data_IF_786450843726
#
_entry.id   IF_786450843726
#
_cell.length_a   1.000
_cell.length_b   1.000
_cell.length_c   1.000
_cell.angle_alpha   90.00
_cell.angle_beta   90.00
_cell.angle_gamma   90.00
#
_symmetry.space_group_name_H-M   'P 1'
#
loop_
_entity.id
_entity.type
_entity.pdbx_description
1 polymer ?
#
# COMPACT_ATOMS: atom_id res chain seq x y z
N UNK A 1 -20.62 57.38 -10.43
CA UNK A 1 -21.54 57.90 -9.37
C UNK A 1 -22.78 57.87 -9.63
N UNK A 2 -23.44 57.13 -8.64
CA UNK A 2 -24.67 57.14 -7.75
C UNK A 2 -26.17 57.04 -9.07
N UNK A 3 -27.22 56.01 -8.85
CA UNK A 3 -27.32 55.38 -7.93
C UNK A 3 -28.61 54.78 -7.88
N UNK A 4 -29.23 54.02 -7.52
CA UNK A 4 -30.75 53.36 -6.94
C UNK A 4 -31.61 53.07 -8.20
N UNK A 5 -32.12 51.66 -7.60
CA UNK A 5 -33.33 50.98 -6.77
C UNK A 5 -34.54 51.59 -7.14
N UNK A 6 -35.44 50.51 -7.08
CA UNK A 6 -36.80 49.93 -7.06
C UNK A 6 -37.34 48.78 -6.77
N UNK A 7 -37.35 48.17 -5.44
CA UNK A 7 -38.34 47.98 -4.94
C UNK A 7 -39.20 47.11 -5.48
N UNK A 8 -40.14 46.02 -4.87
CA UNK A 8 -40.20 45.32 -3.50
C UNK A 8 -41.50 44.32 -3.33
N UNK A 9 -41.32 43.30 -2.89
CA UNK A 9 -42.04 42.54 -2.38
C UNK A 9 -41.80 41.05 -1.65
N UNK A 10 -42.43 40.60 -0.36
CA UNK A 10 -43.03 41.03 0.83
C UNK A 10 -42.42 40.33 1.53
N UNK A 11 -42.62 40.23 3.32
CA UNK A 11 -42.12 39.46 4.21
C UNK A 11 -43.01 39.01 4.44
N UNK A 12 -42.82 37.49 5.50
CA UNK A 12 -43.51 37.25 6.68
C UNK A 12 -42.73 36.41 7.52
N UNK A 13 -42.93 37.20 8.33
CA UNK A 13 -41.50 36.19 10.08
C UNK A 13 -42.92 36.04 10.85
N UNK A 14 -42.78 34.83 11.71
CA UNK A 14 -43.34 34.07 12.91
C UNK A 14 -42.37 33.67 13.79
N UNK A 15 -42.19 34.31 14.78
CA UNK A 15 -41.02 34.20 15.78
C UNK A 15 -41.90 33.04 16.93
N UNK A 16 -41.12 31.59 17.45
CA UNK A 16 -41.33 31.55 18.78
C UNK A 16 -40.18 29.97 18.70
N UNK A 17 -39.73 29.47 19.58
CA UNK A 17 -38.43 29.61 20.22
C UNK A 17 -37.57 27.79 20.13
N UNK A 18 -36.18 27.85 20.52
CA UNK A 18 -35.63 27.10 19.70
C UNK A 18 -35.15 25.75 20.64
N UNK A 19 -35.84 24.42 20.01
CA UNK A 19 -35.85 23.28 20.09
C UNK A 19 -34.37 22.51 19.29
N UNK A 20 -33.50 21.64 19.97
CA UNK A 20 -32.23 21.20 19.95
C UNK A 20 -32.39 20.36 18.54
N UNK A 21 -31.21 20.67 17.52
CA UNK A 21 -30.66 20.06 16.50
C UNK A 21 -29.99 18.88 16.86
N UNK A 22 -30.06 17.87 16.12
CA UNK A 22 -29.24 16.46 16.28
C UNK A 22 -27.50 16.97 15.70
N UNK A 23 -26.37 16.15 15.88
CA UNK A 23 -25.36 16.41 14.96
C UNK A 23 -25.41 16.11 13.98
N UNK A 24 -25.24 17.04 12.79
CA UNK A 24 -25.06 16.25 11.66
C UNK A 24 -23.72 15.69 11.39
N UNK A 25 -23.11 14.76 11.73
CA UNK A 25 -21.97 14.29 11.31
C UNK A 25 -21.53 15.10 10.01
N UNK A 26 -20.36 15.64 9.49
CA UNK A 26 -20.03 15.55 8.22
C UNK A 26 -19.45 14.01 7.79
N UNK A 27 -20.06 14.19 6.50
CA UNK A 27 -19.81 12.52 5.72
C UNK A 27 -18.18 12.20 5.17
N UNK A 28 -17.97 11.44 5.91
CA UNK A 28 -16.63 10.27 5.44
C UNK A 28 -16.42 10.15 3.93
N UNK A 29 -15.61 11.53 3.51
CA UNK A 29 -15.27 11.35 1.91
C UNK A 29 -14.35 9.67 2.21
N UNK A 30 -14.35 9.68 1.15
CA UNK A 30 -13.41 8.20 0.59
C UNK A 30 -12.22 8.59 0.78
N UNK A 31 -11.46 8.56 1.39
CA UNK A 31 -9.43 8.84 1.61
C UNK A 31 -9.12 7.65 0.50
N UNK A 32 -9.19 8.01 -0.93
CA UNK A 32 -8.25 7.82 -1.74
C UNK A 32 -6.68 7.49 -1.59
N UNK A 33 -6.44 6.06 -1.19
CA UNK A 33 -5.02 5.99 -1.29
C UNK A 33 -3.83 6.50 -1.98
N UNK A 34 -3.47 7.07 -2.35
CA UNK A 34 -2.43 6.96 -3.53
C UNK A 34 -1.57 5.68 -3.80
N UNK A 35 -1.33 4.64 -5.03
CA UNK A 35 -0.75 3.66 -5.24
C UNK A 35 0.31 4.28 -5.27
N UNK A 36 1.31 4.09 -4.71
CA UNK A 36 2.80 4.11 -5.43
C UNK A 36 3.24 2.86 -6.14
N UNK A 37 3.17 3.14 -7.59
CA UNK A 37 4.07 2.32 -8.46
C UNK A 37 4.70 2.98 -9.50
N UNK A 38 6.48 3.09 -9.54
CA UNK A 38 7.09 3.47 -10.60
C UNK A 38 8.12 5.24 -9.93
N UNK A 39 8.84 5.03 -9.10
CA UNK A 39 10.10 5.08 -9.10
C UNK A 39 11.61 4.95 -8.52
N UNK A 40 12.28 3.80 -8.73
CA UNK A 40 13.82 4.16 -9.27
C UNK A 40 14.41 2.92 -9.88
N UNK A 41 15.07 3.14 -10.72
CA UNK A 41 15.88 2.15 -11.26
C UNK A 41 16.80 2.68 -12.01
N UNK A 42 17.67 4.10 -11.19
CA UNK A 42 19.13 4.29 -12.11
C UNK A 42 20.11 5.10 -10.79
N UNK A 43 20.41 4.36 -9.62
CA UNK A 43 21.53 5.23 -9.26
C UNK A 43 22.45 4.06 -8.59
N UNK A 44 22.72 3.14 -9.86
CA UNK A 44 24.01 2.28 -9.06
C UNK A 44 25.47 3.15 -9.94
N UNK A 45 25.99 4.22 -9.16
CA UNK A 45 27.03 5.23 -9.17
C UNK A 45 27.94 4.94 -8.08
N UNK A 46 29.23 4.39 -8.56
CA UNK A 46 30.10 3.91 -8.22
C UNK A 46 30.69 4.93 -7.31
N UNK A 47 30.77 4.52 -5.59
CA UNK A 47 31.98 5.26 -4.56
C UNK A 47 32.86 4.28 -4.68
N UNK A 48 34.12 4.78 -5.69
CA UNK A 48 35.12 4.90 -4.81
C UNK A 48 35.79 5.45 -4.02
N UNK A 49 36.06 4.95 -3.05
CA UNK A 49 36.57 5.68 -2.06
C UNK A 49 38.23 5.86 -1.85
N UNK A 50 38.77 6.81 -2.28
CA UNK A 50 40.54 6.61 -2.09
C UNK A 50 40.83 7.00 -1.21
N UNK A 51 41.45 5.51 -0.78
CA UNK A 51 42.57 5.87 0.56
C UNK A 51 43.47 6.61 0.15
N UNK A 52 43.73 7.42 1.20
CA UNK A 52 45.07 8.45 1.38
C UNK A 52 45.55 8.26 2.86
N UNK A 53 46.59 7.32 3.34
CA UNK A 53 47.31 7.61 4.41
C UNK A 53 48.12 8.48 4.28
N UNK A 54 48.39 8.82 5.70
CA UNK A 54 49.46 9.64 6.23
C UNK A 54 49.94 8.19 6.86
N UNK A 55 52.13 8.32 6.47
CA UNK A 55 52.93 8.23 7.06
C UNK A 55 52.99 8.88 8.53
N UNK A 56 53.14 7.90 9.54
CA UNK A 56 53.65 8.46 10.61
C UNK A 56 54.75 7.31 11.30
N UNK A 57 56.20 7.46 11.29
CA UNK A 57 57.09 6.64 11.80
C UNK A 57 56.87 6.55 13.46
N UNK A 58 56.64 5.07 13.06
CA UNK A 58 56.90 4.67 14.62
C UNK A 58 58.08 4.50 15.61
N UNK A 59 57.67 4.26 17.26
CA UNK A 59 58.50 4.04 18.18
C UNK A 59 57.61 2.94 19.28
N UNK A 60 58.32 1.75 19.67
CA UNK A 60 57.36 1.14 20.29
C UNK A 60 57.75 0.94 21.89
N UNK A 61 56.30 0.41 22.37
CA UNK A 61 56.48 0.82 24.33
C UNK A 61 54.80 0.27 24.47
N UNK A 62 54.73 -1.22 24.83
CA UNK A 62 53.89 -1.82 26.23
C UNK A 62 52.61 -2.17 25.08
N UNK A 63 52.11 -3.40 25.18
CA UNK A 63 50.94 -3.85 24.97
C UNK A 63 50.63 -3.85 26.42
N UNK A 64 49.10 -3.43 26.59
CA UNK A 64 48.21 -3.69 27.46
C UNK A 64 46.35 -3.66 26.31
N UNK A 65 46.33 -4.73 26.56
CA UNK A 65 45.07 -5.32 26.02
C UNK A 65 43.58 -4.18 26.49
N UNK A 66 43.56 -2.97 25.66
CA UNK A 66 42.27 -2.74 26.49
C UNK A 66 41.21 -3.06 25.84
N UNK A 67 40.08 -4.43 26.53
CA UNK A 67 39.20 -4.83 25.92
C UNK A 67 38.18 -3.74 25.56
N UNK A 68 37.59 -3.66 24.76
CA UNK A 68 36.81 -2.56 23.37
C UNK A 68 35.34 -3.12 23.74
N UNK A 69 34.80 -2.93 25.24
CA UNK A 69 33.71 -2.84 25.76
C UNK A 69 32.43 -1.90 25.08
N UNK A 70 31.89 -1.98 23.25
CA UNK A 70 31.26 -0.99 23.28
C UNK A 70 29.68 -1.89 24.03
N UNK A 71 29.01 -1.36 25.02
CA UNK A 71 27.98 -1.60 25.08
C UNK A 71 26.72 -0.94 24.81
N UNK A 72 25.59 -1.28 24.42
CA UNK A 72 24.29 -0.53 24.38
C UNK A 72 23.91 0.96 24.79
N UNK A 73 24.60 1.06 26.20
CA UNK A 73 24.55 1.98 26.82
C UNK A 73 25.86 3.04 26.67
N UNK A 74 27.05 2.79 25.63
CA UNK A 74 27.69 4.02 25.08
C UNK A 74 27.38 4.29 23.79
N UNK A 75 26.42 3.18 23.32
CA UNK A 75 25.74 3.62 21.81
C UNK A 75 24.79 4.41 21.87
N UNK A 76 23.78 3.87 22.59
CA UNK A 76 22.07 5.19 22.88
C UNK A 76 22.37 5.87 23.88
N UNK A 77 22.07 6.84 24.24
CA UNK A 77 21.21 7.66 24.62
C UNK A 77 20.39 7.40 25.74
N UNK A 78 20.03 6.08 26.37
CA UNK A 78 19.10 5.30 26.88
C UNK A 78 19.82 5.74 28.33
N UNK A 79 18.38 6.10 29.15
CA UNK A 79 18.47 6.09 30.83
C UNK A 79 17.87 4.64 31.14
N UNK A 80 16.87 4.50 31.76
CA UNK A 80 15.98 3.60 32.23
C UNK A 80 14.52 3.57 31.27
N UNK A 81 14.38 2.28 30.89
CA UNK A 81 12.82 2.18 30.29
C UNK A 81 12.02 1.57 31.14
N UNK A 82 10.96 1.47 30.40
CA UNK A 82 9.73 1.59 30.94
C UNK A 82 8.74 0.18 30.58
N UNK A 83 8.04 -0.66 30.82
CA UNK A 83 7.54 -1.78 30.77
C UNK A 83 6.28 -1.17 30.19
N UNK A 84 5.22 -2.07 29.61
CA UNK A 84 4.03 -1.90 29.19
C UNK A 84 3.17 -1.68 30.59
N UNK A 85 3.43 -2.09 32.00
CA UNK A 85 2.77 -1.94 33.04
C UNK A 85 3.74 -0.64 33.65
N UNK A 86 4.27 0.15 33.09
CA UNK A 86 4.92 1.62 33.94
C UNK A 86 5.98 0.84 34.70
N UNK A 87 6.17 0.00 34.97
CA UNK A 87 7.62 -0.76 35.67
C UNK A 87 8.68 -0.14 35.09
N UNK A 88 9.90 0.21 36.24
CA UNK A 88 11.32 0.07 35.41
C UNK A 88 11.56 -0.97 34.89
N UNK A 89 12.58 -0.98 33.53
CA UNK A 89 13.33 -1.90 33.16
C UNK A 89 14.70 -1.80 32.41
N UNK A 90 15.35 -2.59 33.91
CA UNK A 90 16.91 -2.27 33.40
C UNK A 90 17.54 -2.57 31.81
N UNK A 91 18.41 -1.98 31.80
CA UNK A 91 19.32 -1.92 30.34
C UNK A 91 19.74 -2.49 29.85
N UNK A 92 20.88 -3.97 30.85
CA UNK A 92 21.85 -4.96 31.11
C UNK A 92 20.79 -5.96 30.46
N UNK A 93 19.07 -5.96 30.60
CA UNK A 93 18.24 -7.39 29.60
C UNK A 93 18.20 -7.04 28.32
N UNK A 94 18.96 -5.54 27.61
CA UNK A 94 19.29 -5.57 25.94
C UNK A 94 20.71 -6.05 25.61
N UNK A 95 21.54 -5.72 26.72
CA UNK A 95 22.86 -6.63 26.11
C UNK A 95 22.98 -7.83 25.46
N UNK A 96 23.61 -7.80 24.06
CA UNK A 96 24.01 -8.83 23.07
C UNK A 96 22.57 -9.33 22.39
N UNK A 97 21.61 -8.13 22.25
CA UNK A 97 20.31 -8.44 21.35
C UNK A 97 20.35 -7.48 20.18
N UNK A 98 20.02 -7.97 19.33
CA UNK A 98 19.48 -7.11 18.23
C UNK A 98 18.36 -6.54 18.48
N UNK A 99 18.60 -4.64 18.72
CA UNK A 99 17.54 -4.05 19.13
C UNK A 99 16.82 -3.42 17.97
N UNK A 100 15.65 -3.81 17.95
CA UNK A 100 14.43 -2.52 17.12
C UNK A 100 14.33 -1.32 17.91
N UNK A 101 14.86 -0.02 17.56
CA UNK A 101 14.20 0.89 18.25
C UNK A 101 12.88 1.54 17.20
N UNK A 102 11.72 1.49 18.00
CA UNK A 102 10.23 1.62 16.72
C UNK A 102 9.97 3.07 17.22
N UNK A 103 9.37 4.08 16.29
CA UNK A 103 9.01 5.31 16.63
C UNK A 103 7.50 5.22 15.75
N UNK A 104 7.12 5.61 16.86
CA UNK A 104 5.37 5.53 16.03
C UNK A 104 4.55 6.96 16.98
N UNK A 105 3.00 6.80 16.63
CA UNK A 105 2.07 7.60 17.69
C UNK A 105 0.87 7.07 17.24
N UNK A 106 0.29 7.32 18.76
CA UNK A 106 -1.43 6.43 18.62
C UNK A 106 -1.91 7.14 17.34
N UNK A 107 -2.50 8.17 17.08
CA UNK A 107 -3.04 9.05 16.30
C UNK A 107 -2.78 9.05 14.29
N UNK A 108 -1.49 8.43 14.71
CA UNK A 108 -1.33 7.89 13.09
C UNK A 108 -1.48 6.53 12.25
N UNK A 109 -2.45 6.66 11.41
CA UNK A 109 -3.31 5.37 10.78
C UNK A 109 -2.23 4.36 10.39
N UNK A 110 -1.20 4.13 10.25
CA UNK A 110 -0.22 3.55 9.32
C UNK A 110 0.79 2.87 10.62
N UNK A 111 0.41 3.75 11.57
CA UNK A 111 1.34 3.11 13.00
C UNK A 111 0.61 1.76 13.44
N UNK A 112 -1.16 2.56 13.56
CA UNK A 112 -1.88 1.70 14.17
C UNK A 112 -1.70 0.01 13.05
N UNK A 113 -1.62 0.05 11.94
CA UNK A 113 -1.55 -0.85 10.82
C UNK A 113 -0.17 -1.61 11.40
N UNK A 114 0.52 -1.13 11.19
CA UNK A 114 1.66 -1.83 11.72
C UNK A 114 1.88 -2.52 13.24
N UNK A 115 2.18 -1.44 13.92
CA UNK A 115 2.06 -2.40 15.43
C UNK A 115 1.85 -3.61 15.60
N UNK A 116 0.65 -4.28 15.01
CA UNK A 116 0.37 -6.10 14.97
C UNK A 116 1.23 -6.76 14.41
N UNK A 117 1.61 -6.03 12.95
CA UNK A 117 2.85 -6.89 12.38
C UNK A 117 3.75 -7.34 13.02
N UNK A 118 4.17 -5.58 13.73
CA UNK A 118 5.33 -5.65 14.43
C UNK A 118 5.29 -6.85 15.59
N UNK A 119 4.26 -6.96 16.38
CA UNK A 119 3.97 -7.35 17.90
C UNK A 119 4.23 -9.06 17.32
N UNK A 120 3.02 -9.77 16.39
CA UNK A 120 3.58 -11.04 15.91
C UNK A 120 5.03 -11.39 15.59
N UNK A 121 5.70 -10.73 14.41
CA UNK A 121 7.32 -11.15 14.52
C UNK A 121 7.71 -11.41 15.94
N UNK A 122 8.03 -10.12 16.52
CA UNK A 122 8.37 -10.07 17.54
C UNK A 122 7.86 -11.18 18.82
N UNK A 123 6.74 -11.47 18.76
CA UNK A 123 6.81 -12.46 19.60
C UNK A 123 6.93 -14.14 18.70
N UNK A 124 7.57 -14.23 17.67
CA UNK A 124 8.06 -15.40 16.86
C UNK A 124 9.29 -15.56 17.63
N UNK A 125 9.86 -14.50 17.35
CA UNK A 125 11.53 -14.32 17.36
C UNK A 125 11.50 -14.30 18.98
N UNK A 126 11.13 -13.78 20.00
CA UNK A 126 11.50 -13.81 21.45
C UNK A 126 10.88 -15.56 21.86
N UNK A 127 10.06 -16.08 21.09
CA UNK A 127 9.37 -17.61 21.12
C UNK A 127 10.57 -18.82 21.28
N UNK A 128 11.65 -18.47 19.57
CA UNK A 128 13.20 -19.11 19.52
C UNK A 128 14.00 -18.48 19.84
N UNK A 129 13.82 -17.21 21.08
CA UNK A 129 15.25 -16.94 21.78
C UNK A 129 16.43 -16.26 20.84
N UNK A 130 15.44 -15.99 19.68
CA UNK A 130 16.30 -15.29 18.85
C UNK A 130 17.18 -14.04 19.02
N UNK A 131 17.22 -13.61 20.18
CA UNK A 131 18.05 -12.29 21.16
C UNK A 131 17.38 -11.00 20.23
N UNK A 132 16.17 -10.81 20.30
CA UNK A 132 15.65 -9.63 19.46
C UNK A 132 15.04 -8.62 20.53
N UNK A 133 14.82 -7.60 20.88
CA UNK A 133 14.20 -6.54 21.77
C UNK A 133 13.75 -5.74 21.17
N UNK A 134 12.69 -4.66 20.88
CA UNK A 134 11.86 -3.61 20.87
C UNK A 134 11.83 -2.78 21.63
N UNK A 135 12.48 -1.27 21.32
CA UNK A 135 12.11 -0.13 22.01
C UNK A 135 11.36 1.09 21.71
N UNK A 136 10.17 0.88 22.25
CA UNK A 136 9.23 2.28 21.62
C UNK A 136 9.85 3.68 21.92
N UNK A 137 9.88 4.31 21.13
CA UNK A 137 10.06 5.37 20.92
C UNK A 137 9.05 6.54 20.29
N UNK A 138 7.99 6.99 21.30
CA UNK A 138 6.91 7.90 21.73
C UNK A 138 7.28 9.36 20.67
N UNK A 139 6.23 9.66 19.75
CA UNK A 139 5.86 10.71 18.74
C UNK A 139 4.83 11.06 19.41
N UNK A 140 4.14 10.73 20.32
CA UNK A 140 2.80 11.13 21.13
C UNK A 140 2.68 12.25 21.45
N UNK A 141 2.23 13.44 21.38
CA UNK A 141 1.74 14.78 22.00
C UNK A 141 1.27 14.66 23.55
N UNK A 142 1.02 14.06 23.97
CA UNK A 142 0.24 13.81 25.27
C UNK A 142 0.28 12.11 25.90
N UNK A 143 0.63 12.64 27.13
CA UNK A 143 1.10 10.91 28.41
C UNK A 143 -0.41 9.92 27.86
N UNK A 144 -1.61 10.43 28.22
CA UNK A 144 -2.56 9.59 27.95
C UNK A 144 -2.59 9.02 26.64
N UNK A 145 -2.18 9.55 25.53
CA UNK A 145 -2.08 8.38 23.76
C UNK A 145 -0.88 7.82 23.98
N UNK A 146 -0.05 8.19 24.85
CA UNK A 146 1.19 7.29 24.95
C UNK A 146 0.96 5.69 25.59
N UNK A 147 0.30 6.10 26.69
CA UNK A 147 0.02 5.17 27.61
C UNK A 147 -0.83 4.12 27.04
N UNK A 148 -1.66 4.30 26.43
CA UNK A 148 -2.86 3.77 25.80
C UNK A 148 -2.30 2.79 24.42
N UNK A 149 -1.28 3.48 23.78
CA UNK A 149 -0.68 2.86 22.50
C UNK A 149 0.18 1.92 22.95
N UNK A 150 1.31 1.94 24.11
CA UNK A 150 2.47 1.06 25.11
C UNK A 150 1.44 0.25 25.46
N UNK A 151 0.45 0.18 25.96
CA UNK A 151 -0.34 -1.08 26.54
C UNK A 151 -0.55 -1.78 25.84
N UNK A 152 -0.91 -1.66 24.55
CA UNK A 152 -0.96 -3.17 23.68
C UNK A 152 0.05 -3.68 22.60
N UNK A 153 1.47 -3.37 23.35
CA UNK A 153 2.73 -3.60 22.89
C UNK A 153 3.23 -4.16 24.05
N UNK A 154 3.87 -5.24 23.50
CA UNK A 154 4.71 -6.19 24.46
C UNK A 154 5.98 -6.44 24.73
N UNK A 155 7.00 -4.99 24.49
CA UNK A 155 8.12 -4.53 24.58
C UNK A 155 8.13 -3.33 25.56
N UNK A 156 9.36 -2.84 26.22
CA UNK A 156 9.33 -1.52 26.84
C UNK A 156 10.02 -0.54 25.98
N UNK A 157 9.49 1.27 26.82
CA UNK A 157 9.83 2.27 25.70
C UNK A 157 9.97 3.20 26.71
N UNK A 158 11.06 4.17 26.11
CA UNK A 158 11.93 5.32 26.62
C UNK A 158 10.40 6.19 27.15
N UNK A 159 10.68 6.28 28.50
CA UNK A 159 9.72 7.03 29.11
C UNK A 159 9.31 8.36 28.82
N UNK A 160 7.92 8.65 28.73
CA UNK A 160 6.85 9.60 28.02
C UNK A 160 8.02 11.00 28.10
N UNK A 161 8.51 11.19 29.43
CA UNK A 161 8.91 12.64 29.59
C UNK A 161 10.40 12.69 29.91
N UNK A 162 11.15 11.64 29.03
CA UNK A 162 12.22 11.62 28.22
C UNK A 162 12.30 12.33 27.06
N UNK A 163 12.05 13.86 27.06
CA UNK A 163 12.31 14.06 25.93
C UNK A 163 13.43 14.62 25.24
N UNK A 164 14.78 14.80 25.82
CA UNK A 164 15.89 15.12 25.59
C UNK A 164 16.18 13.56 24.61
N UNK A 165 16.01 12.25 25.10
CA UNK A 165 16.66 11.22 25.32
C UNK A 165 15.83 10.93 23.41
N UNK A 166 14.47 10.84 23.50
CA UNK A 166 13.77 10.64 22.66
C UNK A 166 14.12 11.51 21.21
N UNK A 167 14.09 13.10 21.48
CA UNK A 167 15.04 13.79 20.13
C UNK A 167 16.24 13.50 19.47
N UNK A 168 17.41 12.78 21.00
CA UNK A 168 18.71 13.21 20.38
C UNK A 168 18.34 11.43 19.52
N UNK A 169 17.72 10.29 19.68
CA UNK A 169 17.15 9.36 19.30
C UNK A 169 16.76 9.79 17.73
N UNK A 170 15.64 10.65 17.45
CA UNK A 170 15.00 10.63 16.29
C UNK A 170 15.71 11.42 15.57
N UNK A 171 17.22 12.34 16.25
CA UNK A 171 18.39 13.45 15.07
C UNK A 171 18.92 12.29 14.86
N UNK A 172 19.72 11.03 15.38
CA UNK A 172 20.85 10.49 15.35
C UNK A 172 20.36 9.92 14.23
N UNK A 173 18.88 9.22 14.30
CA UNK A 173 18.59 8.36 13.08
C UNK A 173 18.20 8.63 11.89
N UNK A 174 18.24 10.20 11.80
CA UNK A 174 17.64 10.64 11.00
C UNK A 174 16.24 10.56 10.79
N UNK A 175 15.35 10.30 11.70
CA UNK A 175 13.63 10.17 11.74
C UNK A 175 12.78 11.47 10.90
N UNK A 176 12.42 11.00 9.96
CA UNK A 176 11.55 11.86 9.37
C UNK A 176 10.18 12.01 9.24
N UNK A 177 9.74 10.45 9.58
CA UNK A 177 8.75 10.08 9.37
C UNK A 177 8.27 8.69 10.25
N UNK A 178 7.04 8.44 10.60
CA UNK A 178 6.61 7.31 11.23
C UNK A 178 5.75 6.48 10.16
N UNK A 179 5.15 5.27 10.90
CA UNK A 179 5.95 4.31 11.59
C UNK A 179 7.83 4.36 11.01
N UNK A 180 8.70 4.22 11.40
CA UNK A 180 9.88 3.88 11.65
C UNK A 180 10.46 2.60 12.35
N UNK A 181 11.21 2.17 11.97
CA UNK A 181 11.59 0.26 12.74
C UNK A 181 13.05 0.57 12.43
N UNK A 182 13.89 1.11 13.58
CA UNK A 182 15.71 0.93 13.03
C UNK A 182 16.25 0.00 13.66
N UNK A 183 16.57 -1.14 13.25
CA UNK A 183 17.79 -2.17 13.42
C UNK A 183 19.16 -1.76 13.91
N UNK A 184 19.39 -2.12 14.87
CA UNK A 184 20.21 -2.04 15.58
C UNK A 184 21.21 -3.28 15.27
N UNK A 185 22.69 -3.46 15.59
CA UNK A 185 23.42 -4.60 16.08
C UNK A 185 23.55 -4.76 17.35
N UNK A 186 24.23 -6.19 17.63
CA UNK A 186 23.92 -6.52 19.60
C UNK A 186 24.84 -5.75 19.80
N UNK A 187 25.58 -4.61 19.88
CA UNK A 187 26.62 -4.27 20.58
C UNK A 187 25.57 -2.73 20.13
N UNK A 188 24.45 -2.59 19.61
CA UNK A 188 23.94 -1.09 19.53
C UNK A 188 24.72 0.02 19.09
N UNK A 189 26.32 -0.15 18.84
CA UNK A 189 26.78 0.73 17.83
C UNK A 189 26.15 0.70 16.25
N UNK A 190 26.32 -0.77 15.58
CA UNK A 190 26.28 -0.37 14.22
C UNK A 190 24.29 -0.68 13.47
N UNK A 191 24.00 0.30 12.86
CA UNK A 191 22.60 -0.14 12.13
C UNK A 191 22.80 -0.89 11.20
N UNK A 192 21.95 -1.77 11.79
CA UNK A 192 21.91 -3.30 10.62
C UNK A 192 20.76 -2.85 9.19
N UNK A 193 20.34 -2.26 10.21
CA UNK A 193 18.89 -2.10 8.82
C UNK A 193 18.12 -0.80 9.59
N UNK A 194 18.23 0.42 8.49
CA UNK A 194 17.91 1.86 9.13
C UNK A 194 16.08 2.18 8.87
N UNK A 195 15.12 1.32 7.94
CA UNK A 195 13.74 0.98 8.46
C UNK A 195 13.77 -0.12 8.03
N UNK A 196 13.20 -1.28 8.91
CA UNK A 196 12.50 -2.37 9.26
C UNK A 196 11.00 -2.77 8.78
N UNK A 197 10.25 -1.90 8.27
CA UNK A 197 8.88 -1.27 8.63
C UNK A 197 8.42 -2.52 7.62
N UNK A 198 9.05 -2.02 5.99
CA UNK A 198 8.71 -3.18 4.98
C UNK A 198 9.26 -4.38 4.75
N UNK A 199 10.10 -4.88 5.20
CA UNK A 199 10.88 -5.89 5.79
C UNK A 199 10.09 -6.57 6.91
N UNK A 200 9.38 -6.11 8.12
CA UNK A 200 8.40 -6.63 8.82
C UNK A 200 7.09 -7.02 7.92
N UNK A 201 6.51 -6.00 7.52
CA UNK A 201 5.31 -6.16 6.42
C UNK A 201 5.23 -7.65 5.81
N UNK A 202 6.67 -7.46 4.93
CA UNK A 202 6.50 -8.67 3.75
C UNK A 202 7.41 -10.23 4.01
N UNK A 203 7.78 -9.90 4.96
CA UNK A 203 8.63 -11.08 6.06
C UNK A 203 8.24 -11.55 6.88
N UNK A 204 7.64 -10.89 7.84
CA UNK A 204 7.44 -10.94 9.03
C UNK A 204 9.09 -11.48 10.14
N UNK A 205 8.84 -12.29 10.64
CA UNK A 205 9.82 -12.85 11.58
C UNK A 205 10.96 -13.85 10.52
N UNK A 206 11.05 -13.94 9.47
CA UNK A 206 11.69 -14.58 8.40
C UNK A 206 13.10 -13.31 8.12
N UNK A 207 12.62 -11.84 8.26
CA UNK A 207 13.11 -10.68 8.03
C UNK A 207 14.55 -10.56 8.90
N UNK A 208 14.64 -11.52 10.21
CA UNK A 208 15.80 -11.28 10.89
C UNK A 208 16.62 -11.82 10.81
N UNK A 209 18.18 -11.32 10.67
CA UNK A 209 18.37 -10.32 11.47
C UNK A 209 18.59 -9.10 10.90
N UNK A 210 17.57 -8.78 9.56
CA UNK A 210 17.11 -7.85 8.93
C UNK A 210 18.55 -7.43 8.34
N UNK A 211 19.70 -8.33 8.03
CA UNK A 211 20.73 -7.84 7.47
C UNK A 211 20.59 -7.74 5.75
N UNK A 212 21.39 -7.30 5.38
CA UNK A 212 21.57 -6.93 4.14
C UNK A 212 21.59 -8.40 3.04
N UNK A 213 22.41 -9.25 3.60
CA UNK A 213 22.87 -10.73 3.13
C UNK A 213 21.16 -11.03 3.32
N UNK A 214 20.91 -11.39 4.55
CA UNK A 214 19.25 -12.16 4.94
C UNK A 214 18.26 -11.52 3.99
N UNK A 215 18.06 -10.65 3.70
CA UNK A 215 17.20 -9.68 2.71
C UNK A 215 17.20 -10.51 1.78
N UNK A 216 18.69 -10.25 0.52
CA UNK A 216 18.67 -11.17 -0.35
C UNK A 216 18.69 -12.10 -0.99
N UNK A 217 18.62 -13.01 0.33
CA UNK A 217 18.38 -14.76 0.59
C UNK A 217 16.73 -14.79 0.81
N UNK A 218 16.26 -14.47 1.27
CA UNK A 218 14.48 -14.24 1.16
C UNK A 218 14.16 -13.61 -0.53
N UNK A 219 14.40 -12.48 -0.59
CA UNK A 219 14.61 -12.01 -2.39
C UNK A 219 14.76 -13.01 -3.07
N UNK A 220 15.96 -13.55 -2.93
CA UNK A 220 16.35 -14.64 -4.21
C UNK A 220 15.20 -16.01 -3.50
N UNK A 221 15.04 -16.73 -2.45
CA UNK A 221 13.96 -17.41 -2.52
C UNK A 221 12.27 -17.03 -3.25
N UNK A 222 12.00 -16.15 -3.06
CA UNK A 222 10.75 -15.40 -3.58
C UNK A 222 11.07 -15.72 -5.21
N UNK A 223 11.80 -14.52 -5.57
CA UNK A 223 11.99 -14.65 -7.28
C UNK A 223 12.37 -16.59 -7.61
N UNK A 224 12.94 -17.44 -6.97
CA UNK A 224 12.90 -18.91 -7.33
C UNK A 224 11.39 -19.01 -7.01
N UNK A 225 10.91 -18.72 -6.46
CA UNK A 225 9.55 -19.19 -6.03
C UNK A 225 8.52 -18.86 -7.25
N UNK A 226 8.38 -17.47 -7.81
CA UNK A 226 7.98 -16.80 -8.75
C UNK A 226 8.64 -17.25 -10.36
N UNK A 227 9.41 -17.44 -10.41
CA UNK A 227 10.71 -18.53 -11.34
C UNK A 227 9.86 -19.54 -12.03
N UNK A 228 9.68 -20.12 -11.01
CA UNK A 228 8.80 -21.46 -11.35
C UNK A 228 7.48 -21.50 -11.26
N UNK A 229 7.13 -20.90 -10.71
CA UNK A 229 5.13 -20.43 -10.54
C UNK A 229 4.66 -21.12 -11.74
N UNK A 230 3.44 -21.91 -11.76
CA UNK A 230 2.98 -22.35 -12.53
C UNK A 230 1.12 -22.20 -12.09
N UNK A 231 0.28 -22.89 -12.98
CA UNK A 231 -0.88 -22.63 -12.60
C UNK A 231 -1.63 -23.79 -11.24
N UNK A 232 -0.62 -25.39 -11.75
CA UNK A 232 -1.02 -25.92 -10.75
C UNK A 232 -0.50 -26.00 -9.56
N UNK A 233 1.01 -25.02 -9.13
CA UNK A 233 1.52 -24.72 -8.02
C UNK A 233 0.70 -23.45 -7.29
N UNK A 234 0.10 -22.81 -8.40
CA UNK A 234 -0.38 -21.61 -6.88
C UNK A 234 -2.14 -22.42 -6.78
N UNK A 235 -2.38 -22.23 -7.40
CA UNK A 235 -4.05 -23.21 -7.33
C UNK A 235 -4.14 -24.36 -5.63
N UNK A 236 -2.64 -24.85 -6.02
CA UNK A 236 -2.97 -26.34 -4.86
C UNK A 236 -3.89 -27.08 -4.83
N UNK A 237 -4.86 -26.92 -5.65
CA UNK A 237 -6.23 -27.71 -5.75
C UNK A 237 -6.39 -27.82 -7.57
N UNK A 238 -6.92 -29.35 -7.84
CA UNK A 238 -7.25 -30.07 -9.05
C UNK A 238 -8.48 -29.24 -9.92
N UNK A 239 -9.27 -28.28 -9.23
CA UNK A 239 -10.00 -27.75 -9.98
C UNK A 239 -10.84 -26.52 -9.09
N UNK A 240 -11.39 -26.09 -10.03
CA UNK A 240 -12.66 -24.73 -9.67
C UNK A 240 -14.10 -25.26 -9.74
N UNK A 241 -15.05 -24.37 -9.39
CA UNK A 241 -16.24 -24.33 -9.62
C UNK A 241 -17.35 -23.27 -10.03
N UNK A 242 -17.79 -23.83 -11.38
CA UNK A 242 -18.97 -22.73 -12.16
C UNK A 242 -20.18 -22.90 -11.39
N UNK A 243 -20.81 -21.46 -12.10
CA UNK A 243 -22.14 -21.28 -11.03
C UNK A 243 -22.83 -22.44 -11.10
N UNK A 244 -22.72 -23.83 -11.97
CA UNK A 244 -23.58 -25.08 -11.63
C UNK A 244 -22.83 -25.88 -10.90
N UNK A 245 -21.84 -25.59 -10.33
CA UNK A 245 -21.18 -26.66 -9.41
C UNK A 245 -20.65 -27.43 -10.08
N UNK A 246 -20.07 -27.35 -11.26
CA UNK A 246 -19.55 -28.23 -12.32
C UNK A 246 -18.24 -28.12 -11.80
N UNK A 247 -17.47 -29.26 -12.22
CA UNK A 247 -15.79 -28.90 -11.92
C UNK A 247 -15.57 -28.33 -12.79
N UNK A 248 -14.25 -27.57 -13.07
CA UNK A 248 -13.38 -27.31 -13.94
C UNK A 248 -12.04 -27.22 -13.54
N UNK A 249 -11.17 -28.30 -14.68
CA UNK A 249 -10.28 -28.77 -13.80
C UNK A 249 -8.93 -27.14 -14.43
N UNK A 250 -8.40 -27.67 -13.48
CA UNK A 250 -6.98 -26.34 -13.60
C UNK A 250 -6.47 -26.71 -14.54
N UNK A 251 -6.31 -27.32 -15.27
CA UNK A 251 -5.89 -27.75 -16.58
C UNK A 251 -6.40 -27.37 -17.77
N UNK A 252 -7.38 -27.10 -17.68
CA UNK A 252 -8.29 -26.20 -18.64
C UNK A 252 -8.14 -24.61 -19.22
N UNK A 253 -7.07 -23.96 -18.05
CA UNK A 253 -6.97 -22.67 -17.74
C UNK A 253 -5.45 -22.68 -18.33
N UNK A 254 -4.38 -23.69 -18.26
CA UNK A 254 -3.41 -23.93 -19.08
C UNK A 254 -3.15 -22.88 -20.48
N UNK A 255 -2.40 -21.96 -20.50
CA UNK A 255 -2.43 -21.46 -21.83
C UNK A 255 -3.30 -20.20 -22.06
N UNK A 256 -4.48 -20.07 -21.08
CA UNK A 256 -5.10 -18.59 -21.01
C UNK A 256 -4.50 -17.84 -20.52
N UNK A 257 -5.04 -16.55 -20.61
CA UNK A 257 -4.89 -14.82 -19.25
C UNK A 257 -6.28 -15.29 -18.52
N UNK A 258 -5.70 -15.23 -16.96
CA UNK A 258 -6.37 -15.70 -16.05
C UNK A 258 -5.94 -14.82 -15.37
N UNK A 259 -7.29 -13.92 -14.97
CA UNK A 259 -7.66 -12.87 -13.77
C UNK A 259 -8.10 -13.76 -12.70
N UNK A 260 -6.95 -13.62 -11.40
CA UNK A 260 -7.68 -14.18 -10.41
C UNK A 260 -8.18 -12.68 -9.17
N UNK A 261 -9.42 -13.42 -8.81
CA UNK A 261 -10.08 -12.31 -8.60
C UNK A 261 -10.92 -12.07 -7.61
N UNK A 262 -9.97 -11.54 -6.22
CA UNK A 262 -9.89 -11.79 -4.72
C UNK A 262 -11.21 -10.34 -3.96
N UNK A 263 -12.20 -11.05 -4.20
CA UNK A 263 -13.63 -10.15 -3.22
C UNK A 263 -14.51 -10.66 -2.73
N UNK A 264 -15.52 -10.00 -1.85
CA UNK A 264 -15.99 -10.88 -1.14
C UNK A 264 -17.43 -10.04 -1.31
N UNK A 265 -18.68 -11.12 -0.25
CA UNK A 265 -19.51 -10.16 -0.23
C UNK A 265 -20.01 -8.91 0.63
N UNK A 266 -20.40 -8.11 0.98
CA UNK A 266 -21.08 -7.06 1.49
C UNK A 266 -19.63 -6.10 1.58
N UNK A 267 -18.95 -6.30 0.45
CA UNK A 267 -18.11 -5.23 0.32
C UNK A 267 -18.43 -4.49 -0.65
N UNK A 268 -18.82 -2.91 -0.32
CA UNK A 268 -19.41 -2.02 -1.57
C UNK A 268 -18.38 -2.05 -2.25
N UNK A 269 -16.95 -1.42 -2.70
CA UNK A 269 -15.57 -1.29 -3.39
C UNK A 269 -15.87 -2.62 -4.32
N UNK A 270 -16.62 -3.76 -4.05
CA UNK A 270 -16.19 -5.10 -4.71
C UNK A 270 -17.34 -5.13 -5.58
N UNK A 271 -18.77 -4.66 -5.17
CA UNK A 271 -20.28 -4.61 -6.33
C UNK A 271 -19.44 -3.50 -7.29
N UNK A 272 -19.13 -2.62 -7.16
CA UNK A 272 -18.93 -1.85 -8.41
C UNK A 272 -18.10 -2.69 -9.30
N UNK A 273 -16.67 -2.75 -8.88
CA UNK A 273 -15.75 -3.24 -9.79
C UNK A 273 -16.23 -4.81 -10.28
N UNK A 274 -16.85 -5.58 -9.77
CA UNK A 274 -17.72 -6.67 -10.15
C UNK A 274 -18.51 -6.44 -11.68
N UNK A 275 -19.11 -5.47 -11.74
CA UNK A 275 -20.31 -5.02 -12.50
C UNK A 275 -19.21 -5.35 -13.58
N UNK A 276 -18.06 -4.00 -13.73
CA UNK A 276 -17.20 -3.47 -14.40
C UNK A 276 -16.58 -4.69 -14.81
N UNK A 277 -16.18 -5.49 -13.79
CA UNK A 277 -15.39 -6.99 -14.96
C UNK A 277 -15.92 -7.94 -15.73
N UNK A 278 -17.08 -7.94 -14.98
CA UNK A 278 -18.76 -8.58 -15.96
C UNK A 278 -18.51 -8.20 -17.39
N UNK A 279 -18.86 -6.98 -17.20
CA UNK A 279 -19.01 -6.79 -18.55
C UNK A 279 -17.64 -6.66 -20.11
N UNK A 280 -16.32 -6.32 -19.10
CA UNK A 280 -15.34 -6.67 -19.73
C UNK A 280 -14.76 -8.08 -20.37
N UNK A 281 -15.20 -8.94 -19.10
CA UNK A 281 -15.24 -10.66 -19.32
C UNK A 281 -15.82 -10.74 -20.41
N UNK A 282 -17.64 -9.89 -20.67
CA UNK A 282 -18.02 -10.47 -21.33
C UNK A 282 -17.92 -10.13 -23.49
N UNK A 283 -16.77 -8.86 -23.11
CA UNK A 283 -16.69 -8.52 -24.04
C UNK A 283 -15.41 -9.32 -24.54
N UNK A 284 -14.52 -9.62 -24.04
CA UNK A 284 -13.40 -10.30 -24.64
C UNK A 284 -13.54 -11.73 -24.72
N UNK A 285 -15.25 -12.62 -24.14
CA UNK A 285 -15.30 -13.42 -24.12
C UNK A 285 -16.06 -13.51 -26.01
N UNK A 286 -16.90 -12.16 -26.71
CA UNK A 286 -17.68 -12.43 -27.35
C UNK A 286 -16.37 -11.85 -28.97
N UNK A 287 -15.33 -12.05 -28.31
CA UNK A 287 -14.46 -11.63 -29.10
C UNK A 287 -13.16 -12.39 -29.27
N UNK A 288 -13.47 -13.92 -27.94
CA UNK A 288 -13.03 -15.30 -28.45
C UNK A 288 -11.70 -14.77 -27.86
N UNK A 289 -10.97 -14.29 -26.80
CA UNK A 289 -10.17 -14.06 -26.16
C UNK A 289 -9.87 -15.44 -25.20
N UNK A 290 -8.52 -15.35 -25.49
CA UNK A 290 -8.18 -16.89 -24.35
C UNK A 290 -8.00 -16.11 -22.75
N UNK A 291 -9.30 -15.76 -22.31
CA UNK A 291 -8.73 -14.57 -21.27
C UNK A 291 -10.08 -15.64 -20.32
N UNK A 292 -9.91 -15.71 -18.74
CA UNK A 292 -10.29 -16.35 -17.99
C UNK A 292 -10.44 -15.78 -16.38
N UNK A 293 -11.50 -15.73 -15.58
CA UNK A 293 -11.51 -15.29 -14.28
C UNK A 293 -11.90 -16.70 -13.77
N UNK A 294 -10.97 -16.16 -12.43
CA UNK A 294 -11.25 -17.57 -11.32
C UNK A 294 -11.80 -16.21 -10.20
N UNK A 295 -12.60 -16.51 -9.47
CA UNK A 295 -13.28 -15.81 -7.81
C UNK A 295 -12.37 -16.52 -7.12
N UNK A 296 -11.37 -15.75 -6.32
CA UNK A 296 -10.74 -16.04 -4.90
C UNK A 296 -11.34 -15.83 -3.66
N UNK A 297 -12.25 -16.57 -2.69
CA UNK A 297 -12.89 -16.22 -2.43
C UNK A 297 -12.56 -15.32 -1.05
N UNK A 298 -13.13 -14.17 -0.33
CA UNK A 298 -12.42 -13.74 0.97
C UNK A 298 -13.58 -13.38 1.90
N UNK A 299 -14.75 -14.06 1.50
CA UNK A 299 -15.61 -14.40 2.21
C UNK A 299 -15.46 -14.92 3.51
N UNK A 300 -16.19 -14.63 5.20
CA UNK A 300 -16.04 -14.77 6.43
C UNK A 300 -16.98 -16.01 6.65
N UNK A 301 -17.77 -15.95 5.54
CA UNK A 301 -18.78 -17.09 5.74
C UNK A 301 -19.15 -17.59 4.44
N UNK A 302 -19.87 -19.17 4.59
CA UNK A 302 -20.00 -19.87 2.98
C UNK A 302 -21.17 -18.79 2.83
N UNK A 303 -22.29 -18.51 3.29
CA UNK A 303 -23.26 -17.83 2.84
C UNK A 303 -22.87 -16.82 2.33
N UNK A 304 -21.90 -15.83 2.18
CA UNK A 304 -21.19 -14.97 1.61
C UNK A 304 -20.83 -14.86 0.20
N UNK A 305 -20.42 -16.49 0.02
CA UNK A 305 -19.70 -17.00 -0.72
C UNK A 305 -20.59 -17.48 -1.66
N UNK A 306 -21.73 -18.26 -1.32
CA UNK A 306 -22.65 -18.55 -2.23
C UNK A 306 -23.67 -17.16 -2.87
N UNK A 307 -23.67 -16.33 -2.21
CA UNK A 307 -24.64 -14.96 -2.77
C UNK A 307 -23.53 -14.11 -3.96
N UNK A 308 -21.98 -14.07 -3.65
CA UNK A 308 -20.94 -13.86 -4.70
C UNK A 308 -20.56 -14.69 -5.71
N UNK A 309 -20.60 -15.94 -5.54
CA UNK A 309 -20.55 -16.86 -6.95
C UNK A 309 -21.93 -16.66 -7.69
N UNK A 310 -22.85 -16.71 -7.01
CA UNK A 310 -24.10 -16.92 -7.91
C UNK A 310 -23.92 -15.59 -8.81
N UNK A 311 -23.72 -14.55 -8.39
CA UNK A 311 -23.81 -12.98 -9.36
C UNK A 311 -22.65 -13.68 -10.69
N UNK A 312 -21.83 -13.95 -10.38
CA UNK A 312 -20.57 -14.11 -11.20
C UNK A 312 -20.56 -14.67 -12.44
N UNK A 313 -20.31 -14.81 -13.87
CA UNK A 313 -20.33 -15.05 -14.82
C UNK A 313 -19.29 -16.32 -14.69
N UNK A 314 -18.04 -16.56 -13.85
CA UNK A 314 -16.79 -17.22 -13.99
C UNK A 314 -16.74 -18.14 -12.83
N UNK A 315 -16.08 -19.09 -13.05
CA UNK A 315 -15.33 -20.10 -12.35
C UNK A 315 -15.01 -19.36 -10.85
N UNK A 316 -15.50 -20.15 -9.49
CA UNK A 316 -14.72 -19.87 -8.37
C UNK A 316 -13.76 -21.27 -7.36
N UNK A 317 -12.81 -20.45 -6.66
CA UNK A 317 -12.32 -21.56 -5.96
C UNK A 317 -13.34 -22.16 -4.58
N UNK A 318 -12.84 -24.00 -4.81
CA UNK A 318 -14.03 -23.91 -3.51
C UNK A 318 -14.08 -22.84 -1.95
N UNK A 319 -14.92 -23.19 -1.19
CA UNK A 319 -15.32 -22.25 -0.09
C UNK A 319 -14.13 -23.17 0.62
N UNK A 320 -13.44 -22.56 1.63
CA UNK A 320 -12.60 -23.53 2.38
C UNK A 320 -12.05 -22.93 3.95
N UNK A 321 -13.16 -21.80 4.00
CA UNK A 321 -13.27 -21.29 5.40
C UNK A 321 -12.80 -21.31 6.52
N UNK A 322 -11.06 -21.29 6.52
CA UNK A 322 -10.78 -21.35 7.34
C UNK A 322 -9.21 -21.27 7.27
N UNK A 323 -8.29 -20.71 8.21
CA UNK A 323 -6.11 -20.69 8.34
C UNK A 323 -6.03 -21.44 8.00
N UNK A 324 -4.98 -21.25 6.34
CA UNK A 324 -4.97 -22.20 5.30
C UNK A 324 -5.56 -22.89 4.26
N UNK A 325 -6.49 -22.43 4.22
CA UNK A 325 -7.44 -22.20 2.90
C UNK A 325 -6.37 -21.92 1.57
N UNK A 326 -6.46 -22.59 0.62
CA UNK A 326 -5.79 -21.90 -0.42
C UNK A 326 -6.22 -20.92 -1.05
N UNK A 327 -7.25 -20.19 -1.00
CA UNK A 327 -7.74 -18.72 -1.08
C UNK A 327 -7.05 -17.55 -0.10
N UNK A 328 -6.87 -17.73 1.25
CA UNK A 328 -5.85 -17.53 2.08
C UNK A 328 -4.05 -17.39 1.68
N UNK A 329 -3.88 -18.37 1.27
CA UNK A 329 -2.57 -19.11 0.47
C UNK A 329 -2.39 -18.19 -0.57
N UNK A 330 -2.87 -17.95 -2.18
CA UNK A 330 -2.91 -17.12 -2.60
C UNK A 330 -3.35 -15.64 -2.31
N UNK A 331 -4.01 -15.14 -1.34
CA UNK A 331 -4.05 -14.00 -0.63
C UNK A 331 -2.65 -13.92 -0.30
N UNK A 332 -1.98 -14.18 0.46
CA UNK A 332 -0.40 -14.27 0.91
C UNK A 332 0.22 -13.99 0.20
N UNK A 333 0.27 -14.96 -0.96
CA UNK A 333 1.15 -14.94 -2.32
C UNK A 333 1.44 -13.76 -2.78
N UNK A 334 0.11 -13.22 -3.17
CA UNK A 334 0.11 -12.31 -3.80
C UNK A 334 0.40 -10.89 -2.85
N UNK A 335 0.28 -11.15 -1.84
CA UNK A 335 0.37 -9.46 -0.35
C UNK A 335 -0.84 -8.95 -1.00
N UNK A 336 -2.46 -9.69 -0.70
CA UNK A 336 -3.93 -8.77 -1.26
C UNK A 336 -4.09 -8.84 0.37
N UNK A 337 -4.16 -7.00 0.65
CA UNK A 337 -3.95 -6.43 1.65
C UNK A 337 -5.87 -6.30 1.90
N UNK A 338 -5.79 -5.84 0.69
CA UNK A 338 -6.90 -5.36 0.31
C UNK A 338 -8.16 -5.83 -0.66
N UNK A 339 -9.65 -5.73 -0.65
CA UNK A 339 -10.60 -6.00 -1.98
C UNK A 339 -11.30 -5.32 -2.27
N UNK A 340 -11.53 -5.16 -3.66
CA UNK A 340 -11.09 -6.15 -4.48
C UNK A 340 -9.88 -5.91 -5.06
N UNK A 341 -10.01 -7.02 -5.60
CA UNK A 341 -8.24 -7.20 -6.29
C UNK A 341 -8.17 -7.94 -7.47
N UNK A 342 -7.35 -7.76 -8.02
CA UNK A 342 -7.03 -8.68 -9.28
C UNK A 342 -5.83 -8.66 -10.25
N UNK A 343 -5.48 -9.96 -9.92
CA UNK A 343 -4.14 -10.71 -9.78
C UNK A 343 -4.30 -11.22 -11.72
N UNK A 344 -3.36 -10.54 -12.34
CA UNK A 344 -3.45 -11.45 -13.77
C UNK A 344 -1.97 -12.22 -13.98
N UNK A 345 -2.38 -13.65 -14.24
CA UNK A 345 -1.94 -14.10 -14.65
C UNK A 345 -1.57 -14.72 -16.47
N UNK A 346 -0.06 -14.57 -17.00
CA UNK A 346 -0.36 -15.07 -18.32
C UNK A 346 -0.42 -16.67 -18.71
N UNK A 347 -0.88 -16.57 -20.09
CA UNK A 347 -0.74 -18.26 -20.43
C UNK A 347 0.04 -19.43 -20.36
N UNK A 348 1.71 -18.79 -19.50
CA UNK A 348 2.56 -19.67 -19.26
C UNK A 348 2.68 -19.87 -17.63
N UNK A 349 1.44 -19.28 -17.26
CA UNK A 349 1.09 -19.48 -15.54
C UNK A 349 2.05 -18.61 -14.78
N UNK A 350 2.83 -17.90 -15.20
CA UNK A 350 3.51 -16.47 -14.72
C UNK A 350 2.42 -15.39 -14.56
N UNK A 351 2.72 -14.23 -13.23
CA UNK A 351 2.08 -13.40 -12.51
C UNK A 351 2.60 -12.22 -14.13
N UNK A 352 1.54 -11.81 -14.82
CA UNK A 352 1.78 -10.48 -15.39
C UNK A 352 1.69 -9.57 -14.59
N UNK A 353 0.65 -9.16 -14.17
CA UNK A 353 0.79 -7.87 -12.84
C UNK A 353 -0.50 -8.33 -12.00
N UNK A 354 0.01 -7.62 -10.94
CA UNK A 354 -0.97 -7.78 -9.56
C UNK A 354 -1.68 -6.45 -9.78
N UNK A 355 -1.63 -5.14 -10.33
CA UNK A 355 -2.55 -4.37 -10.78
C UNK A 355 -3.42 -4.42 -11.67
N UNK A 356 -4.08 -5.66 -12.17
CA UNK A 356 -5.33 -5.74 -12.89
C UNK A 356 -6.18 -5.17 -12.93
N UNK A 357 -6.97 -4.71 -11.61
CA UNK A 357 -7.93 -4.38 -11.20
C UNK A 357 -7.65 -2.46 -11.56
N UNK A 358 -6.83 -2.00 -11.37
CA UNK A 358 -6.21 -0.50 -12.06
C UNK A 358 -5.81 -0.39 -13.32
N UNK A 359 -5.97 -1.16 -14.34
CA UNK A 359 -5.62 -1.65 -15.31
C UNK A 359 -7.33 -1.89 -16.32
N UNK A 360 -7.95 -2.65 -15.44
CA UNK A 360 -9.31 -2.66 -16.13
C UNK A 360 -9.99 -0.78 -15.54
N UNK A 361 -9.51 -0.33 -14.54
CA UNK A 361 -10.59 1.06 -14.15
C UNK A 361 -9.96 2.01 -15.39
N UNK A 362 -8.99 1.54 -15.93
CA UNK A 362 -7.94 3.18 -16.53
C UNK A 362 -8.15 2.73 -18.42
N UNK A 363 -8.04 1.24 -18.53
CA UNK A 363 -8.13 0.55 -19.88
C UNK A 363 -9.30 -0.03 -20.10
N UNK A 364 -10.35 -0.42 -19.11
CA UNK A 364 -10.86 -1.55 -19.64
C UNK A 364 -10.75 -2.86 -20.20
N UNK A 365 -11.57 -3.38 -21.56
CA UNK A 365 -10.75 -4.54 -22.08
C UNK A 365 -9.66 -3.83 -22.79
N UNK A 366 -9.36 -2.93 -23.79
CA UNK A 366 -8.23 -2.26 -23.75
C UNK A 366 -6.90 -2.94 -23.18
N UNK A 367 -6.79 -3.04 -22.17
CA UNK A 367 -5.58 -3.49 -21.19
C UNK A 367 -5.45 -4.91 -21.37
N UNK A 368 -6.33 -5.92 -22.19
CA UNK A 368 -6.06 -6.83 -22.71
C UNK A 368 -5.01 -6.75 -23.13
N UNK A 369 -3.91 -8.20 -23.52
CA UNK A 369 -3.58 -8.87 -22.35
C UNK A 369 -2.77 -8.48 -20.78
N UNK A 370 -2.38 -7.29 -20.98
CA UNK A 370 -2.72 -7.09 -19.32
C UNK A 370 -1.07 -7.38 -19.16
N UNK A 371 -0.15 -6.87 -20.19
CA UNK A 371 1.08 -7.34 -20.61
C UNK A 371 1.71 -6.04 -20.01
N UNK A 372 3.02 -5.93 -19.81
CA UNK A 372 3.96 -4.71 -19.52
C UNK A 372 3.70 -3.97 -21.38
N UNK A 373 4.18 -4.44 -22.35
CA UNK A 373 4.19 -4.03 -23.76
C UNK A 373 2.88 -3.16 -24.02
N UNK A 374 1.75 -3.97 -23.71
CA UNK A 374 0.28 -3.48 -24.07
C UNK A 374 -0.15 -2.24 -22.94
N UNK A 375 0.34 -2.18 -21.97
CA UNK A 375 -0.10 -1.19 -20.94
C UNK A 375 1.43 0.19 -21.54
N UNK A 376 2.44 -0.19 -22.13
CA UNK A 376 3.50 0.58 -22.43
C UNK A 376 2.52 1.31 -23.70
N UNK A 377 2.13 0.79 -24.54
CA UNK A 377 1.08 0.73 -25.95
C UNK A 377 0.02 2.05 -25.98
N UNK A 378 -0.49 1.76 -24.87
CA UNK A 378 -1.81 2.16 -24.52
C UNK A 378 -1.20 3.58 -24.14
N UNK A 379 -0.60 3.63 -23.10
CA UNK A 379 0.11 4.75 -22.55
C UNK A 379 0.73 5.73 -23.42
N UNK A 380 1.38 5.31 -24.66
CA UNK A 380 2.41 6.18 -25.92
C UNK A 380 1.15 6.61 -27.08
N UNK A 381 -0.31 6.30 -26.78
CA UNK A 381 -1.14 6.26 -27.34
C UNK A 381 -2.38 7.40 -26.90
N UNK A 382 -2.29 7.55 -25.21
CA UNK A 382 -2.82 8.49 -24.46
C UNK A 382 -1.63 9.46 -24.76
N UNK A 383 -0.12 9.88 -24.84
CA UNK A 383 0.55 10.65 -24.75
C UNK A 383 0.12 11.58 -26.24
N UNK A 384 0.43 10.62 -27.60
CA UNK A 384 0.33 11.18 -29.16
C UNK A 384 -1.14 11.87 -28.78
N UNK A 385 -2.34 11.37 -28.04
CA UNK A 385 -3.87 12.12 -28.05
C UNK A 385 -3.55 13.40 -27.11
N UNK A 386 -2.66 12.95 -26.26
CA UNK A 386 -2.23 14.53 -25.51
C UNK A 386 -2.06 15.94 -26.29
N UNK A 387 -1.08 15.42 -26.99
CA UNK A 387 -0.33 16.56 -28.16
C UNK A 387 -1.52 17.38 -28.66
N UNK A 388 -2.92 16.63 -29.17
CA UNK A 388 -3.96 16.69 -29.57
C UNK A 388 -5.00 18.48 -28.96
N UNK A 389 -4.61 17.95 -27.95
CA UNK A 389 -5.29 18.79 -26.62
C UNK A 389 -4.47 20.49 -26.22
N UNK A 390 -5.03 21.53 -26.49
CA UNK A 390 -4.85 22.82 -25.64
C UNK A 390 -4.24 22.74 -24.33
N UNK A 391 -2.92 23.12 -24.19
CA UNK A 391 -2.62 23.33 -23.01
C UNK A 391 -2.93 24.27 -21.63
N UNK A 392 -4.07 24.63 -22.60
CA UNK A 392 -5.20 25.35 -21.30
C UNK A 392 -6.73 25.32 -21.75
N UNK A 393 -7.42 25.14 -20.48
CA UNK A 393 -8.88 24.96 -20.90
C UNK A 393 -9.73 25.88 -19.97
N UNK A 394 -10.78 26.87 -20.26
CA UNK A 394 -11.71 27.16 -19.69
C UNK A 394 -12.88 26.44 -19.51
N UNK A 395 -13.22 25.53 -18.63
CA UNK A 395 -14.40 24.95 -18.08
C UNK A 395 -15.80 25.52 -17.69
N UNK A 396 -16.41 24.94 -18.66
CA UNK A 396 -17.94 25.71 -17.79
C UNK A 396 -18.36 25.04 -16.56
N UNK A 397 -18.21 24.12 -16.20
CA UNK A 397 -18.11 24.06 -14.97
C UNK A 397 -17.35 24.24 -13.44
N UNK A 398 -15.81 24.94 -14.41
CA UNK A 398 -14.97 25.37 -13.44
C UNK A 398 -14.70 26.41 -13.57
N UNK A 399 -14.79 27.56 -12.56
CA UNK A 399 -14.27 28.85 -12.68
C UNK A 399 -12.62 29.07 -12.77
N UNK A 400 -11.63 28.99 -12.70
CA UNK A 400 -10.46 28.34 -13.07
C UNK A 400 -9.97 28.04 -14.30
N UNK A 401 -8.92 28.64 -14.87
CA UNK A 401 -8.37 28.08 -16.03
C UNK A 401 -7.30 26.69 -15.87
N UNK A 402 -7.82 25.69 -16.36
CA UNK A 402 -7.58 24.36 -16.20
C UNK A 402 -5.54 24.35 -16.92
N UNK A 403 -5.27 23.35 -16.14
CA UNK A 403 -4.08 23.39 -17.76
C UNK A 403 -3.66 21.51 -17.57
N UNK A 404 -3.01 21.56 -18.71
CA UNK A 404 -3.47 20.28 -18.77
C UNK A 404 -1.63 19.31 -18.15
N UNK A 405 -2.00 18.51 -17.24
CA UNK A 405 -0.68 17.99 -16.52
C UNK A 405 -0.72 16.42 -16.93
N UNK A 406 0.35 15.53 -16.63
CA UNK A 406 0.40 14.78 -16.82
C UNK A 406 1.18 13.91 -15.50
N UNK A 407 1.19 12.77 -15.51
CA UNK A 407 1.96 11.83 -14.47
C UNK A 407 2.96 12.22 -13.92
N UNK A 408 3.62 12.83 -15.12
CA UNK A 408 5.08 13.68 -14.53
C UNK A 408 4.97 15.23 -14.15
N UNK A 409 3.72 15.39 -14.41
CA UNK A 409 3.39 17.26 -14.15
C UNK A 409 2.71 17.19 -13.08
N UNK A 410 1.55 16.45 -12.21
CA UNK A 410 1.10 16.14 -11.50
C UNK A 410 -0.22 15.36 -11.31
N UNK A 411 -0.51 15.04 -12.59
CA UNK A 411 -2.16 14.06 -12.99
C UNK A 411 -1.56 12.42 -12.31
N UNK A 412 -1.40 12.53 -11.33
CA UNK A 412 -1.63 11.29 -10.73
C UNK A 412 -3.06 9.88 -11.41
N UNK A 413 -3.72 9.40 -10.38
CA UNK A 413 -4.97 8.89 -10.66
C UNK A 413 -5.91 9.84 -9.78
N UNK A 414 -7.11 10.31 -10.98
CA UNK A 414 -8.24 11.21 -10.19
C UNK A 414 -9.24 10.55 -10.45
N UNK A 415 -10.21 10.75 -9.78
CA UNK A 415 -12.15 11.23 -10.33
C UNK A 415 -12.27 12.17 -10.90
N UNK A 416 -12.57 12.45 -12.20
CA UNK A 416 -12.59 13.18 -13.33
C UNK A 416 -14.18 14.11 -13.10
N UNK A 417 -14.20 15.27 -12.43
CA UNK A 417 -15.05 15.93 -11.53
C UNK A 417 -16.16 15.92 -12.71
N UNK A 418 -16.40 15.79 -14.08
CA UNK A 418 -17.32 16.36 -14.95
C UNK A 418 -18.50 14.89 -14.94
N UNK A 419 -17.73 13.72 -15.53
CA UNK A 419 -18.22 12.73 -15.82
C UNK A 419 -18.10 11.45 -14.33
N UNK A 420 -17.48 11.59 -13.47
CA UNK A 420 -17.47 11.14 -11.83
C UNK A 420 -16.60 9.55 -12.84
N UNK A 421 -15.75 9.43 -13.87
CA UNK A 421 -15.58 8.13 -13.94
C UNK A 421 -13.52 8.27 -13.62
N UNK A 422 -12.99 7.06 -12.55
CA UNK A 422 -11.69 7.23 -12.78
C UNK A 422 -11.11 7.70 -14.13
N UNK A 423 -9.55 8.39 -13.94
CA UNK A 423 -8.66 8.85 -14.84
C UNK A 423 -7.52 8.61 -14.27
N UNK A 424 -6.39 8.51 -14.95
CA UNK A 424 -5.12 8.24 -14.24
C UNK A 424 -3.69 9.10 -15.28
N UNK A 425 -3.13 9.87 -14.97
CA UNK A 425 -1.71 10.27 -16.13
C UNK A 425 -2.36 11.29 -16.54
N UNK A 426 -3.00 11.67 -17.83
CA UNK A 426 -3.25 12.77 -18.28
C UNK A 426 -4.49 13.55 -17.64
N UNK A 427 -5.11 14.82 -17.36
CA UNK A 427 -5.92 15.41 -17.06
C UNK A 427 -5.81 17.00 -17.44
N UNK A 428 -6.93 17.63 -16.97
CA UNK A 428 -6.96 18.96 -16.94
C UNK A 428 -7.19 19.39 -15.89
N UNK A 429 -5.92 19.87 -14.67
CA UNK A 429 -6.12 20.14 -13.54
C UNK A 429 -6.02 22.08 -13.36
N UNK A 430 -6.91 22.38 -12.23
CA UNK A 430 -6.91 23.24 -11.91
C UNK A 430 -5.43 23.63 -10.52
N UNK A 431 -4.40 23.79 -11.03
CA UNK A 431 -3.21 24.07 -9.94
C UNK A 431 -3.71 24.45 -8.67
N UNK A 432 -4.86 25.46 -8.77
CA UNK A 432 -5.30 26.77 -7.58
C UNK A 432 -6.46 25.92 -6.39
N UNK A 433 -6.71 24.67 -6.82
CA UNK A 433 -7.77 23.99 -5.99
C UNK A 433 -8.13 22.68 -6.33
N UNK A 434 -7.49 21.98 -7.13
CA UNK A 434 -7.22 20.60 -7.61
C UNK A 434 -8.41 19.89 -7.80
N UNK A 435 -9.14 20.72 -8.99
CA UNK A 435 -10.10 20.57 -9.89
C UNK A 435 -10.10 19.75 -10.93
N UNK A 436 -10.03 18.15 -11.12
CA UNK A 436 -9.55 17.65 -12.49
C UNK A 436 -10.79 16.73 -12.99
N UNK A 437 -10.32 16.99 -14.56
CA UNK A 437 -11.16 16.46 -15.39
C UNK A 437 -10.74 15.64 -16.62
N UNK A 438 -11.14 14.48 -17.16
CA UNK A 438 -10.56 13.93 -18.21
C UNK A 438 -9.83 15.11 -19.29
N UNK A 439 -9.26 15.04 -20.61
CA UNK A 439 -8.94 15.89 -21.40
C UNK A 439 -9.69 15.48 -22.18
N UNK A 440 -10.92 14.68 -22.73
CA UNK A 440 -11.85 14.40 -23.43
C UNK A 440 -12.83 14.79 -22.81
N UNK A 441 -13.27 15.39 -21.45
CA UNK A 441 -14.29 15.87 -20.85
C UNK A 441 -14.13 17.55 -21.02
N UNK A 442 -13.14 18.11 -21.24
CA UNK A 442 -12.61 19.11 -21.82
C UNK A 442 -13.30 20.12 -22.63
N UNK A 443 -13.85 19.38 -23.63
CA UNK A 443 -14.04 19.56 -25.12
C UNK A 443 -15.81 19.43 -24.90
N UNK A 444 -16.27 21.01 -24.72
CA UNK A 444 -17.98 21.15 -24.68
C UNK A 444 -18.06 21.48 -26.00
N UNK A 445 -18.89 20.79 -26.89
CA UNK A 445 -19.77 21.87 -27.53
C UNK A 445 -20.04 21.01 -28.96
N UNK A 446 -19.64 20.68 -29.52
CA UNK A 446 -19.61 20.37 -31.30
C UNK A 446 -20.36 18.33 -31.37
N UNK A 447 -20.04 17.50 -30.77
CA UNK A 447 -20.67 16.19 -30.97
C UNK A 447 -21.61 15.96 -29.58
N UNK A 448 -23.01 16.60 -29.89
CA UNK A 448 -23.75 15.77 -28.99
C UNK A 448 -24.71 14.70 -29.94
N UNK A 449 -23.89 13.67 -29.95
CA UNK A 449 -24.13 12.31 -30.68
C UNK A 449 -23.32 11.22 -31.00
N UNK A 450 -23.82 10.54 -29.96
CA UNK A 450 -23.33 8.78 -30.35
C UNK A 450 -21.91 8.58 -30.89
N UNK A 451 -21.25 8.41 -29.43
CA UNK A 451 -19.91 7.10 -29.59
C UNK A 451 -19.92 6.30 -28.49
N UNK A 452 -21.28 5.25 -28.08
CA UNK A 452 -21.46 4.24 -28.07
C UNK A 452 -20.92 3.37 -29.86
N UNK A 453 -20.21 2.39 -29.29
CA UNK A 453 -19.15 1.52 -30.27
C UNK A 453 -18.51 1.82 -31.39
N UNK A 454 -17.18 2.34 -30.75
CA UNK A 454 -16.45 1.64 -32.06
C UNK A 454 -15.14 1.77 -31.27
N UNK A 455 -14.32 1.09 -30.70
CA UNK A 455 -12.96 0.33 -31.15
C UNK A 455 -12.71 -1.00 -30.12
#
# INVERSE_FOLDING_TARGET
PLDSTRSHCCRSESTKPPQAAPHHLPSLCCCSYPARGAVDQAAHRKCLVTTRTPNIVGDPGMEEAQESGGGIRSALPLGSLISPSGNEVELPELEGKTIGLYFAANWYPKCEAFTPALAAAYRQLRGRGAGFEVVFVSCDEDRPSFERFHRAMPWPAVPFGDIPCKKSLSDMFQVEGIPRLVVLAPDGAEVVCSDAVELVHRYGDPAFPFTPARVAELEAAERSKFASQTLDKLFSVSHVKNGGDQQVPIASLVGKTVGLYFSADGCEPCVKFTERLAAIYGNLKRRSAEFEVVYIPMDKEEGGYERSRGDMPWPALPYDGGEGAPSRELARYFDVREIPTLVVIGPDGKTVTREGRNLVNLYFDMAFPFTEEQVRRLQELEDERAKGYSPSLRHAGHRHELSVVSEKSGGGPYVCCECDEQGFGWAYQCIACGYEIHLRCGRDGEDGGAVGAEQ
#
